data_IF_553203934657
#
_entry.id   IF_553203934657
#
_cell.length_a   1.000
_cell.length_b   1.000
_cell.length_c   1.000
_cell.angle_alpha   90.00
_cell.angle_beta   90.00
_cell.angle_gamma   90.00
#
_symmetry.space_group_name_H-M   'P 1'
#
loop_
_entity.id
_entity.type
_entity.pdbx_description
1 polymer ?
#
# COMPACT_ATOMS: atom_id res chain seq x y z
N UNK A 1 17.60 52.10 -88.92
CA UNK A 1 17.98 52.52 -87.58
C UNK A 1 16.81 52.13 -86.65
N UNK A 2 17.10 52.05 -85.64
CA UNK A 2 16.27 51.20 -83.80
C UNK A 2 14.82 51.11 -84.33
N UNK A 3 14.41 49.72 -84.36
CA UNK A 3 14.18 49.16 -83.12
C UNK A 3 14.22 50.11 -81.83
N UNK A 4 12.72 50.02 -81.49
CA UNK A 4 12.90 49.06 -79.78
C UNK A 4 11.38 49.54 -79.23
N UNK A 5 10.76 47.78 -79.57
CA UNK A 5 9.16 47.13 -78.94
C UNK A 5 9.58 46.90 -77.91
N UNK A 6 9.14 47.33 -76.65
CA UNK A 6 9.24 47.20 -75.03
C UNK A 6 7.85 46.24 -74.71
N UNK A 7 7.85 45.00 -75.00
CA UNK A 7 6.98 43.66 -74.98
C UNK A 7 7.32 43.84 -73.05
N UNK A 8 6.47 44.24 -72.21
CA UNK A 8 6.72 44.02 -70.61
C UNK A 8 5.86 42.88 -70.85
N UNK A 9 7.21 41.59 -70.71
CA UNK A 9 6.79 39.87 -70.08
C UNK A 9 6.49 40.00 -68.73
N UNK A 10 5.61 39.98 -68.17
CA UNK A 10 4.79 39.81 -66.78
C UNK A 10 5.24 38.65 -66.60
N UNK A 11 6.77 37.80 -66.76
CA UNK A 11 6.93 36.72 -65.83
C UNK A 11 6.05 36.34 -65.00
N UNK A 12 5.47 35.73 -64.67
CA UNK A 12 4.58 35.33 -63.39
C UNK A 12 5.60 34.16 -62.97
N UNK A 13 6.21 34.26 -62.20
CA UNK A 13 7.11 33.52 -61.28
C UNK A 13 5.92 32.95 -60.23
N UNK A 14 5.37 31.73 -60.95
CA UNK A 14 4.85 30.18 -60.12
C UNK A 14 6.00 29.98 -59.48
N UNK A 15 5.78 30.61 -58.28
CA UNK A 15 6.17 30.03 -56.76
C UNK A 15 5.59 28.68 -56.57
N UNK A 16 6.69 27.41 -57.27
CA UNK A 16 5.38 26.14 -56.85
C UNK A 16 5.48 25.94 -55.23
N UNK A 17 4.98 26.96 -54.71
CA UNK A 17 4.68 26.74 -53.26
C UNK A 17 4.27 24.93 -52.72
N UNK A 18 5.25 24.33 -52.18
CA UNK A 18 4.69 23.19 -51.54
C UNK A 18 3.89 23.25 -50.77
N UNK A 19 2.45 22.82 -51.46
CA UNK A 19 1.33 22.53 -50.99
C UNK A 19 1.30 21.89 -49.41
N UNK A 20 0.56 22.41 -48.58
CA UNK A 20 1.11 21.35 -47.31
C UNK A 20 -0.32 21.19 -47.37
N UNK A 21 -0.63 20.14 -47.12
CA UNK A 21 -2.39 19.51 -47.02
C UNK A 21 -3.14 20.33 -46.54
N UNK A 22 -4.00 20.53 -47.39
CA UNK A 22 -5.05 21.74 -46.55
C UNK A 22 -6.01 20.70 -45.62
N UNK A 23 -6.83 21.38 -44.37
CA UNK A 23 -7.21 20.73 -43.59
C UNK A 23 -8.88 20.30 -43.95
N UNK A 24 -9.58 20.21 -45.25
CA UNK A 24 -10.00 19.57 -46.18
C UNK A 24 -9.88 18.02 -46.39
N UNK A 25 -8.68 18.37 -46.92
CA UNK A 25 -7.62 16.85 -47.64
C UNK A 25 -7.11 15.95 -46.42
N UNK A 26 -6.84 16.87 -45.05
CA UNK A 26 -6.86 15.74 -43.75
C UNK A 26 -8.27 15.56 -43.18
N UNK A 27 -9.09 16.00 -43.25
CA UNK A 27 -10.54 15.37 -43.22
C UNK A 27 -10.69 14.39 -43.29
N UNK A 28 -10.76 14.12 -45.19
CA UNK A 28 -11.11 13.42 -45.92
C UNK A 28 -10.01 12.32 -45.66
N UNK A 29 -8.42 12.31 -45.59
CA UNK A 29 -7.42 11.24 -45.16
C UNK A 29 -8.39 10.49 -43.77
N UNK A 30 -8.44 11.05 -42.99
CA UNK A 30 -8.82 10.58 -41.74
C UNK A 30 -9.86 10.30 -41.98
N UNK A 31 -11.36 10.40 -42.63
CA UNK A 31 -12.51 10.47 -42.39
C UNK A 31 -13.04 8.44 -42.36
N UNK A 32 -13.27 7.67 -41.78
CA UNK A 32 -14.15 6.36 -41.79
C UNK A 32 -15.40 6.60 -41.75
N UNK A 33 -16.34 4.88 -41.92
CA UNK A 33 -17.55 4.54 -41.79
C UNK A 33 -18.11 4.97 -40.50
N UNK A 34 -17.30 5.54 -39.63
CA UNK A 34 -17.42 5.09 -37.99
C UNK A 34 -17.23 6.79 -37.45
N UNK A 35 -16.26 7.89 -38.26
CA UNK A 35 -16.28 8.72 -37.67
C UNK A 35 -17.39 9.90 -37.92
N UNK A 36 -16.98 10.50 -36.75
CA UNK A 36 -18.26 11.45 -35.69
C UNK A 36 -18.15 13.17 -36.06
N UNK A 37 -16.67 13.12 -35.69
CA UNK A 37 -16.04 14.70 -35.80
C UNK A 37 -14.69 14.39 -36.26
N UNK A 38 -14.03 15.34 -36.44
CA UNK A 38 -12.48 15.82 -36.50
C UNK A 38 -12.04 16.98 -36.19
N UNK A 39 -11.48 16.99 -35.24
CA UNK A 39 -11.10 18.88 -34.95
C UNK A 39 -9.52 18.78 -35.06
N UNK A 40 -9.44 20.07 -35.27
CA UNK A 40 -7.62 20.46 -35.20
C UNK A 40 -7.26 21.21 -34.00
N UNK A 41 -6.35 20.41 -33.79
CA UNK A 41 -5.43 21.08 -32.20
C UNK A 41 -4.89 22.39 -32.18
N UNK A 42 -4.72 22.91 -33.68
CA UNK A 42 -3.97 24.53 -33.96
C UNK A 42 -4.80 24.78 -35.11
N UNK A 43 -4.10 25.92 -35.50
CA UNK A 43 -4.46 26.71 -36.72
C UNK A 43 -3.66 26.17 -38.02
N UNK A 44 -2.62 26.11 -37.66
CA UNK A 44 -1.13 25.22 -38.71
C UNK A 44 -0.84 23.99 -38.17
N UNK A 45 0.27 23.17 -39.37
CA UNK A 45 0.67 21.57 -39.08
C UNK A 45 2.67 22.46 -39.08
N UNK A 46 3.14 21.14 -38.46
CA UNK A 46 4.66 21.35 -38.70
C UNK A 46 5.43 20.77 -39.35
N UNK A 47 6.23 21.24 -40.09
CA UNK A 47 7.24 20.44 -41.10
C UNK A 47 8.31 20.07 -40.27
N UNK A 48 8.76 18.70 -40.06
CA UNK A 48 9.90 18.00 -39.33
C UNK A 48 11.10 17.07 -39.76
N UNK A 49 11.95 17.09 -39.73
CA UNK A 49 12.69 16.34 -40.12
C UNK A 49 12.72 14.54 -39.34
N UNK A 50 12.54 13.53 -40.33
CA UNK A 50 12.39 12.02 -39.68
C UNK A 50 13.04 11.57 -40.07
N UNK A 51 14.57 11.25 -39.75
CA UNK A 51 15.63 10.76 -39.55
C UNK A 51 15.69 8.99 -39.76
N UNK A 52 14.78 8.45 -39.13
CA UNK A 52 14.18 6.90 -39.30
C UNK A 52 14.15 6.89 -40.74
N UNK A 53 13.16 7.27 -41.36
CA UNK A 53 12.51 7.53 -43.05
C UNK A 53 13.62 8.05 -43.53
N UNK A 54 14.61 8.70 -42.88
CA UNK A 54 15.57 9.58 -44.29
C UNK A 54 14.39 10.51 -45.21
N UNK A 55 13.50 11.00 -44.32
CA UNK A 55 12.58 12.34 -44.91
C UNK A 55 11.80 13.07 -44.37
N UNK A 56 11.35 14.35 -44.90
CA UNK A 56 10.58 15.28 -44.32
C UNK A 56 9.04 14.65 -44.03
N UNK A 57 8.55 14.95 -42.84
CA UNK A 57 6.82 14.74 -42.37
C UNK A 57 6.55 16.48 -42.43
N UNK A 58 4.97 16.55 -43.12
CA UNK A 58 3.85 17.57 -42.45
C UNK A 58 2.99 16.13 -41.32
N UNK A 59 3.25 17.11 -40.17
CA UNK A 59 2.29 16.92 -39.11
C UNK A 59 1.36 17.92 -38.40
N UNK A 60 0.10 17.30 -38.83
CA UNK A 60 -0.84 18.33 -38.05
C UNK A 60 -1.58 17.38 -36.94
N UNK A 61 -1.57 18.15 -35.62
CA UNK A 61 -2.46 18.00 -34.62
C UNK A 61 -4.03 17.33 -34.87
N UNK A 62 -5.19 16.49 -34.53
CA UNK A 62 -6.27 16.36 -34.62
C UNK A 62 -6.79 15.79 -33.19
N UNK A 63 -8.00 15.99 -33.37
CA UNK A 63 -8.99 14.93 -32.40
C UNK A 63 -9.76 14.43 -32.92
N UNK A 64 -10.28 13.04 -33.11
CA UNK A 64 -11.19 12.04 -34.00
C UNK A 64 -11.77 11.53 -32.85
N UNK A 65 -13.56 12.28 -33.09
CA UNK A 65 -14.14 11.39 -32.39
C UNK A 65 -14.56 10.25 -33.27
N UNK A 66 -15.03 8.70 -32.77
CA UNK A 66 -14.96 7.58 -33.53
C UNK A 66 -16.33 6.96 -32.69
N UNK A 67 -17.59 6.31 -33.34
CA UNK A 67 -18.63 5.32 -32.64
C UNK A 67 -17.12 3.98 -32.68
N UNK A 68 -17.32 3.66 -31.40
CA UNK A 68 -16.88 1.87 -31.10
C UNK A 68 -17.23 0.89 -31.86
N UNK A 69 -16.24 0.31 -32.40
CA UNK A 69 -16.63 -1.01 -33.13
C UNK A 69 -17.32 -1.94 -31.98
N UNK A 70 -16.33 -2.17 -31.15
CA UNK A 70 -16.46 -3.00 -29.92
C UNK A 70 -17.77 -2.72 -28.62
N UNK A 71 -18.21 -1.67 -28.44
CA UNK A 71 -19.00 -1.41 -27.29
C UNK A 71 -19.83 -0.01 -28.43
N UNK A 72 -20.83 -0.47 -29.29
CA UNK A 72 -21.64 0.82 -29.72
C UNK A 72 -22.08 1.55 -29.83
N UNK A 73 -22.66 1.70 -27.90
CA UNK A 73 -23.06 2.85 -26.84
C UNK A 73 -21.72 3.91 -26.88
N UNK A 74 -20.67 3.41 -27.16
CA UNK A 74 -19.67 4.41 -26.89
C UNK A 74 -18.86 5.22 -27.86
N UNK A 75 -18.62 6.11 -27.64
CA UNK A 75 -17.23 6.92 -28.47
C UNK A 75 -16.22 7.24 -27.86
N UNK A 76 -15.02 6.67 -28.47
CA UNK A 76 -13.45 6.70 -28.82
C UNK A 76 -13.08 8.39 -28.96
N UNK A 77 -12.49 8.85 -28.65
CA UNK A 77 -11.50 10.00 -28.59
C UNK A 77 -10.29 9.82 -29.10
N UNK A 78 -9.32 10.24 -30.03
CA UNK A 78 -8.50 9.62 -30.62
C UNK A 78 -7.99 10.72 -31.00
N UNK A 79 -7.17 11.08 -30.23
CA UNK A 79 -5.84 12.20 -30.10
C UNK A 79 -4.50 11.78 -30.38
N UNK A 80 -3.96 13.00 -31.69
CA UNK A 80 -3.00 12.58 -32.10
C UNK A 80 -2.67 13.41 -33.06
N UNK A 81 -1.75 12.62 -34.50
CA UNK A 81 -1.17 13.34 -35.72
C UNK A 81 -1.54 13.10 -36.88
N UNK A 82 -1.85 13.56 -37.86
CA UNK A 82 -1.58 13.34 -39.02
C UNK A 82 -0.77 13.30 -39.65
N UNK A 83 0.25 12.17 -40.37
CA UNK A 83 1.64 12.45 -40.55
C UNK A 83 1.24 12.13 -42.24
N UNK A 84 2.07 13.41 -42.72
CA UNK A 84 2.29 13.16 -44.16
C UNK A 84 3.37 12.96 -44.44
N UNK A 85 4.44 12.38 -45.82
CA UNK A 85 5.53 12.51 -46.17
C UNK A 85 6.02 13.07 -47.30
N UNK A 86 6.79 13.49 -47.50
CA UNK A 86 7.32 14.37 -48.70
C UNK A 86 7.75 13.31 -49.75
N UNK A 87 7.02 13.33 -51.12
CA UNK A 87 7.37 12.63 -52.10
C UNK A 87 7.33 13.22 -53.27
N UNK A 88 7.96 12.61 -54.24
CA UNK A 88 8.53 13.39 -55.44
C UNK A 88 8.69 14.54 -55.67
N UNK A 89 9.53 15.39 -54.38
CA UNK A 89 10.22 16.33 -54.92
C UNK A 89 9.25 17.53 -54.78
N UNK A 90 7.90 17.25 -54.87
CA UNK A 90 6.91 18.75 -54.52
C UNK A 90 5.75 18.65 -53.68
N UNK A 91 5.29 17.14 -53.36
CA UNK A 91 4.08 17.15 -52.57
C UNK A 91 4.41 15.84 -51.45
N UNK A 92 2.95 16.20 -50.62
CA UNK A 92 3.16 15.33 -49.18
C UNK A 92 1.87 14.18 -49.65
N UNK A 93 2.47 13.43 -49.30
CA UNK A 93 1.40 12.01 -49.47
C UNK A 93 0.89 11.82 -47.91
N UNK A 94 -0.62 11.67 -47.54
CA UNK A 94 -0.47 10.87 -46.18
C UNK A 94 0.01 9.67 -45.97
N UNK A 95 0.76 9.46 -44.79
CA UNK A 95 0.68 8.36 -44.84
C UNK A 95 0.44 7.47 -43.14
N UNK A 96 -0.07 8.11 -42.26
CA UNK A 96 -0.39 7.47 -41.34
C UNK A 96 -0.60 7.95 -40.27
N UNK A 97 -2.03 7.95 -39.38
CA UNK A 97 -2.67 8.43 -38.03
C UNK A 97 -1.25 7.68 -36.82
N UNK A 98 -0.98 8.98 -36.29
CA UNK A 98 0.22 8.53 -35.22
C UNK A 98 -1.02 8.83 -33.84
N UNK A 99 -1.72 8.02 -33.35
CA UNK A 99 -1.87 7.94 -31.92
C UNK A 99 -1.41 8.32 -30.95
N UNK A 100 -1.65 9.28 -30.15
CA UNK A 100 -0.75 9.48 -29.04
C UNK A 100 -1.31 8.92 -27.95
N UNK A 101 -2.93 9.76 -27.59
CA UNK A 101 -3.78 8.58 -26.15
C UNK A 101 -5.11 8.69 -27.38
N UNK A 102 -5.96 8.24 -25.96
CA UNK A 102 -8.00 8.06 -26.40
C UNK A 102 -8.43 8.27 -25.18
N UNK A 103 -9.72 8.65 -25.12
CA UNK A 103 -10.35 8.86 -24.03
C UNK A 103 -12.15 8.48 -24.66
N UNK A 104 -12.08 7.75 -23.38
CA UNK A 104 -13.70 7.14 -24.07
C UNK A 104 -14.61 8.33 -23.54
N UNK A 105 -15.62 8.37 -24.16
CA UNK A 105 -16.72 9.38 -24.27
C UNK A 105 -18.42 8.07 -23.32
N UNK A 106 -19.44 8.42 -23.04
CA UNK A 106 -20.64 7.73 -22.77
C UNK A 106 -20.46 6.85 -22.05
N UNK A 107 -19.56 6.69 -20.86
CA UNK A 107 -19.49 5.85 -19.40
C UNK A 107 -19.49 7.04 -18.20
N UNK A 108 -20.51 6.31 -17.71
CA UNK A 108 -20.38 7.76 -16.45
C UNK A 108 -19.82 7.21 -14.98
N UNK A 109 -19.39 8.30 -14.84
CA UNK A 109 -18.20 8.53 -13.62
C UNK A 109 -19.21 8.04 -12.79
N UNK A 110 -18.23 7.36 -11.62
CA UNK A 110 -18.81 6.36 -10.43
C UNK A 110 -19.29 8.32 -9.88
N UNK A 111 -20.27 7.96 -8.69
CA UNK A 111 -20.43 8.57 -7.46
C UNK A 111 -19.33 8.94 -6.67
N UNK A 112 -19.21 9.70 -5.50
CA UNK A 112 -18.62 9.90 -4.51
C UNK A 112 -18.51 8.33 -3.47
N UNK A 113 -19.96 8.47 -3.47
CA UNK A 113 -19.82 7.10 -2.47
C UNK A 113 -19.63 5.83 -2.96
N UNK A 114 -19.48 5.23 -4.51
CA UNK A 114 -18.74 4.51 -4.89
C UNK A 114 -17.49 4.57 -4.99
N UNK A 115 -16.96 5.82 -5.07
CA UNK A 115 -15.18 6.23 -4.53
C UNK A 115 -15.17 5.82 -4.10
N UNK A 116 -15.89 6.15 -2.47
CA UNK A 116 -15.66 6.22 -1.13
C UNK A 116 -15.50 4.60 -1.00
N UNK A 117 -16.57 3.70 -1.14
CA UNK A 117 -16.54 2.48 -0.72
C UNK A 117 -15.70 1.44 -1.35
N UNK A 118 -14.83 1.87 -2.56
CA UNK A 118 -13.65 1.73 -3.01
C UNK A 118 -12.33 2.02 -2.29
N UNK A 119 -11.56 2.97 -2.16
CA UNK A 119 -10.98 3.97 -2.18
C UNK A 119 -10.79 3.26 -0.15
N UNK A 120 -11.86 2.83 0.37
CA UNK A 120 -12.02 2.53 1.72
C UNK A 120 -11.49 0.98 1.91
N UNK A 121 -11.44 0.70 1.22
CA UNK A 121 -11.05 -1.24 0.99
C UNK A 121 -9.52 -1.16 1.62
N UNK A 122 -9.07 -0.36 1.55
CA UNK A 122 -7.13 -0.07 1.58
C UNK A 122 -7.08 1.34 1.49
N UNK A 123 -7.24 2.12 2.89
CA UNK A 123 -6.70 3.14 2.91
C UNK A 123 -4.35 2.92 2.76
N UNK A 124 -4.30 1.97 3.03
CA UNK A 124 -2.95 2.18 2.91
C UNK A 124 -2.15 2.24 1.20
N UNK A 125 -3.18 1.46 0.74
CA UNK A 125 -2.86 1.51 -1.28
C UNK A 125 -3.49 3.09 -1.23
N UNK A 126 -4.42 3.92 -0.45
CA UNK A 126 -4.87 5.28 -1.80
C UNK A 126 -3.79 6.13 -0.84
N UNK A 127 -3.61 6.70 0.36
CA UNK A 127 -2.24 7.42 0.80
C UNK A 127 -0.88 7.11 0.49
N UNK A 128 -0.57 5.77 0.31
CA UNK A 128 0.86 5.49 -0.15
C UNK A 128 2.06 5.81 0.90
N UNK A 129 2.88 6.46 0.35
CA UNK A 129 3.87 6.50 1.40
C UNK A 129 3.66 7.48 2.60
N UNK A 130 2.15 8.18 2.56
CA UNK A 130 1.88 9.22 3.12
C UNK A 130 0.55 8.78 4.36
N UNK A 131 0.33 7.69 4.37
CA UNK A 131 -0.33 6.46 4.94
C UNK A 131 0.60 6.68 6.48
N UNK A 132 1.82 6.47 6.78
CA UNK A 132 2.46 6.78 7.70
C UNK A 132 3.03 8.07 8.07
N UNK A 133 2.65 8.94 7.56
CA UNK A 133 2.93 10.76 7.68
C UNK A 133 1.70 11.36 8.26
N UNK A 134 0.68 11.06 7.53
CA UNK A 134 -0.74 11.68 7.88
C UNK A 134 -1.27 11.84 9.71
N UNK A 135 -1.23 12.69 10.40
CA UNK A 135 -1.74 12.34 11.77
C UNK A 135 -2.87 12.74 11.82
N UNK A 136 -3.30 14.14 11.28
CA UNK A 136 -4.72 14.53 11.04
C UNK A 136 -5.10 14.74 9.65
N UNK A 137 -6.47 14.00 9.31
CA UNK A 137 -7.62 14.83 8.16
C UNK A 137 -8.02 15.46 8.46
N UNK A 138 -8.01 16.78 7.79
CA UNK A 138 -8.77 18.27 8.19
C UNK A 138 -10.46 18.32 7.32
N UNK A 139 -9.85 17.61 5.71
CA UNK A 139 -10.32 17.76 4.54
C UNK A 139 -10.34 16.57 3.71
N UNK A 140 -11.30 15.84 2.86
CA UNK A 140 -11.37 15.05 2.00
C UNK A 140 -10.95 13.55 2.74
N UNK A 141 -10.64 12.60 1.95
CA UNK A 141 -10.22 12.58 0.56
C UNK A 141 -11.61 12.85 -0.10
N UNK A 142 -11.61 13.51 -1.35
CA UNK A 142 -12.13 14.21 -1.66
C UNK A 142 -12.34 14.54 -3.55
N UNK A 143 -13.21 14.05 -4.64
CA UNK A 143 -13.11 14.34 -5.72
C UNK A 143 -12.52 15.81 -6.27
N UNK A 144 -11.07 16.37 -6.69
CA UNK A 144 -10.99 17.23 -7.23
C UNK A 144 -11.58 17.86 -8.08
N UNK A 145 -12.99 18.39 -8.20
CA UNK A 145 -13.94 18.72 -9.17
C UNK A 145 -12.84 19.80 -10.31
N UNK A 146 -12.24 20.28 -9.77
CA UNK A 146 -11.26 21.39 -11.14
C UNK A 146 -10.61 20.33 -12.52
N UNK A 147 -10.71 19.51 -11.81
CA UNK A 147 -9.86 18.13 -12.81
C UNK A 147 -10.80 17.29 -13.57
N UNK A 148 -10.73 17.05 -14.52
CA UNK A 148 -11.84 15.82 -15.12
C UNK A 148 -11.39 14.77 -14.89
N UNK A 149 -12.75 13.75 -14.88
CA UNK A 149 -12.13 12.49 -15.20
C UNK A 149 -11.94 12.03 -16.50
N UNK A 150 -11.26 10.70 -16.41
CA UNK A 150 -10.76 10.71 -18.14
C UNK A 150 -10.41 9.23 -18.11
N UNK A 151 -11.38 8.88 -18.91
CA UNK A 151 -11.68 7.18 -19.28
C UNK A 151 -10.72 7.06 -20.33
N UNK A 152 -9.67 6.51 -19.96
CA UNK A 152 -8.69 6.01 -21.25
C UNK A 152 -8.86 4.73 -21.47
N UNK A 153 -10.02 3.58 -21.07
CA UNK A 153 -10.69 2.76 -21.60
C UNK A 153 -11.37 2.45 -21.17
N UNK A 154 -12.70 1.49 -22.05
CA UNK A 154 -13.87 1.39 -20.48
C UNK A 154 -13.77 0.77 -19.72
N UNK A 155 -12.53 0.27 -19.32
CA UNK A 155 -11.95 -0.61 -18.19
C UNK A 155 -11.14 -0.14 -17.32
N UNK A 156 -10.56 1.36 -17.75
CA UNK A 156 -9.58 2.68 -17.01
C UNK A 156 -10.46 3.75 -16.73
N UNK A 157 -10.49 4.11 -15.74
CA UNK A 157 -10.64 5.55 -15.29
C UNK A 157 -9.65 6.66 -14.53
N UNK A 158 -8.91 7.37 -14.84
CA UNK A 158 -8.07 8.14 -14.02
C UNK A 158 -9.27 9.56 -13.58
N UNK A 159 -8.62 9.86 -12.51
CA UNK A 159 -9.26 11.15 -11.82
C UNK A 159 -8.68 11.65 -10.86
N UNK A 160 -8.30 12.30 -9.96
CA UNK A 160 -7.56 12.95 -8.96
C UNK A 160 -8.26 13.14 -7.63
N UNK A 161 -7.98 13.22 -6.71
CA UNK A 161 -8.37 13.63 -5.08
C UNK A 161 -7.89 14.42 -4.18
N UNK A 162 -8.46 15.18 -3.73
CA UNK A 162 -8.05 16.59 -2.63
C UNK A 162 -7.68 15.69 -1.50
N UNK A 163 -6.59 16.36 -0.65
CA UNK A 163 -7.17 15.83 1.09
C UNK A 163 -5.93 16.94 1.43
N UNK A 164 -6.87 17.77 2.42
CA UNK A 164 -6.03 18.21 3.44
C UNK A 164 -5.53 18.07 4.85
N UNK A 165 -4.59 17.80 5.26
CA UNK A 165 -4.34 16.88 6.05
C UNK A 165 -2.92 17.47 7.13
N UNK A 166 -2.74 17.41 8.60
CA UNK A 166 -1.34 17.44 8.92
C UNK A 166 -0.72 16.06 8.52
N UNK A 167 0.47 16.22 8.13
CA UNK A 167 1.72 15.09 8.15
C UNK A 167 3.05 15.60 8.36
N UNK A 168 3.61 14.40 9.40
CA UNK A 168 5.29 14.32 9.55
C UNK A 168 5.95 14.96 8.09
N UNK A 169 6.40 16.03 8.14
CA UNK A 169 7.25 16.19 7.09
C UNK A 169 8.94 15.98 7.43
N UNK A 170 9.94 16.34 6.76
CA UNK A 170 11.29 16.49 7.07
C UNK A 170 11.95 17.31 8.29
N UNK A 171 13.39 16.89 9.07
CA UNK A 171 13.75 17.69 9.55
C UNK A 171 12.67 18.20 10.71
N UNK A 172 11.76 17.03 11.47
CA UNK A 172 11.16 17.12 12.50
C UNK A 172 9.75 18.28 12.65
N UNK A 173 9.05 17.95 11.34
CA UNK A 173 8.43 19.34 10.88
C UNK A 173 6.90 18.73 11.02
N UNK A 174 5.82 19.32 11.42
CA UNK A 174 4.79 18.88 11.31
C UNK A 174 4.25 20.20 10.24
N UNK A 175 3.65 19.39 9.25
CA UNK A 175 3.03 20.33 8.36
C UNK A 175 1.84 20.37 7.81
N UNK A 176 0.89 21.15 7.30
CA UNK A 176 -0.31 21.24 7.15
C UNK A 176 0.00 21.26 5.51
N UNK A 177 -0.73 20.03 4.82
CA UNK A 177 -0.73 20.16 3.24
C UNK A 177 -1.97 19.75 2.84
N UNK A 178 -1.77 20.46 1.30
CA UNK A 178 -2.89 20.06 0.20
C UNK A 178 -2.54 19.34 -0.71
N UNK A 179 -2.68 17.70 -0.41
CA UNK A 179 -2.25 16.73 -1.60
C UNK A 179 -2.87 16.22 -2.25
N UNK A 180 -2.60 16.65 -3.44
CA UNK A 180 -3.57 15.76 -4.46
C UNK A 180 -3.11 14.22 -5.16
N UNK A 181 -3.90 13.72 -5.72
CA UNK A 181 -3.57 12.06 -5.66
C UNK A 181 -4.07 11.87 -6.82
N UNK A 182 -3.78 11.26 -7.91
CA UNK A 182 -4.07 10.51 -8.94
C UNK A 182 -4.44 9.40 -8.62
N UNK A 183 -5.83 8.91 -9.09
CA UNK A 183 -6.69 7.79 -8.77
C UNK A 183 -7.13 6.96 -9.84
N UNK A 184 -6.60 5.66 -9.97
CA UNK A 184 -6.93 5.08 -11.63
C UNK A 184 -7.85 3.75 -10.95
N UNK A 185 -9.33 3.83 -10.93
CA UNK A 185 -10.26 2.45 -11.25
C UNK A 185 -10.19 1.85 -12.02
N UNK A 186 -9.96 0.44 -11.69
CA UNK A 186 -9.42 -0.67 -13.04
C UNK A 186 -10.95 -1.40 -12.56
N UNK A 187 -11.69 -2.43 -13.52
CA UNK A 187 -12.52 -3.57 -13.63
C UNK A 187 -12.33 -4.25 -15.39
N UNK A 188 -12.65 -5.30 -14.78
CA UNK A 188 -12.40 -6.62 -15.72
C UNK A 188 -13.39 -6.64 -16.78
N UNK A 189 -14.09 -5.79 -16.51
CA UNK A 189 -15.48 -5.71 -17.64
C UNK A 189 -16.36 -4.58 -17.41
N UNK A 190 -16.84 -3.81 -18.87
CA UNK A 190 -17.55 -2.33 -18.56
C UNK A 190 -18.61 -2.45 -18.09
N UNK A 191 -19.35 -3.74 -17.76
CA UNK A 191 -20.25 -3.66 -17.06
C UNK A 191 -20.68 -4.04 -15.78
N UNK A 192 -19.22 -4.14 -15.22
CA UNK A 192 -18.97 -4.91 -13.99
C UNK A 192 -19.00 -3.30 -13.36
N UNK A 193 -18.78 -3.73 -11.40
CA UNK A 193 -18.45 -2.98 -10.59
C UNK A 193 -16.74 -2.47 -10.98
N UNK A 194 -16.18 -1.61 -10.64
CA UNK A 194 -14.83 -1.72 -10.41
C UNK A 194 -14.74 -2.39 -9.03
N UNK A 195 -13.11 -3.07 -9.26
CA UNK A 195 -12.67 -4.37 -8.23
C UNK A 195 -11.19 -3.85 -7.76
N UNK A 196 -10.23 -2.80 -8.07
CA UNK A 196 -9.10 -2.46 -8.17
C UNK A 196 -9.22 -1.03 -8.12
N UNK A 197 -8.33 -0.53 -7.62
CA UNK A 197 -7.62 0.93 -7.24
C UNK A 197 -6.32 0.87 -7.94
N UNK A 198 -5.67 2.24 -8.28
CA UNK A 198 -4.69 2.43 -7.75
C UNK A 198 -4.26 3.90 -7.13
N UNK A 199 -3.52 4.38 -6.26
CA UNK A 199 -3.66 5.54 -6.27
C UNK A 199 -1.98 6.29 -6.46
N UNK A 200 -1.21 7.38 -6.66
CA UNK A 200 -0.50 7.87 -6.78
C UNK A 200 -0.33 9.20 -6.43
N UNK A 201 1.15 10.06 -5.84
CA UNK A 201 1.09 11.41 -5.49
C UNK A 201 2.40 11.79 -5.84
N UNK A 202 2.47 12.69 -7.51
CA UNK A 202 3.55 13.42 -7.65
C UNK A 202 4.02 14.71 -6.75
N UNK A 203 5.03 14.70 -6.29
CA UNK A 203 5.51 15.87 -6.02
C UNK A 203 5.55 16.95 -6.07
N UNK A 204 5.38 17.62 -7.22
CA UNK A 204 4.23 18.58 -7.56
C UNK A 204 2.91 18.72 -7.22
N UNK A 205 2.43 17.81 -6.67
CA UNK A 205 0.71 17.67 -6.46
C UNK A 205 0.23 17.72 -4.66
N UNK A 206 2.17 18.45 -4.17
CA UNK A 206 2.09 18.66 -2.78
C UNK A 206 2.24 20.25 -2.20
N UNK A 207 0.93 21.00 -1.69
CA UNK A 207 1.31 22.56 -1.29
C UNK A 207 1.43 22.77 -0.06
N UNK A 208 2.47 22.59 0.56
CA UNK A 208 2.62 22.53 2.28
C UNK A 208 1.68 24.52 1.76
N UNK A 209 1.05 24.11 3.53
CA UNK A 209 0.55 25.32 3.61
C UNK A 209 0.89 26.42 4.94
N UNK A 210 1.14 25.65 5.61
CA UNK A 210 2.29 25.92 6.83
C UNK A 210 3.31 24.61 7.43
N UNK A 211 4.05 25.07 7.96
CA UNK A 211 5.13 24.45 8.57
C UNK A 211 5.48 24.94 9.84
N UNK A 212 5.99 23.99 10.84
CA UNK A 212 6.25 24.19 12.40
C UNK A 212 7.02 22.70 12.98
N UNK A 213 8.24 23.81 13.15
CA UNK A 213 9.88 23.20 13.97
C UNK A 213 9.03 22.64 15.17
N UNK A 214 9.34 21.03 15.60
CA UNK A 214 9.00 20.45 16.50
C UNK A 214 10.31 19.73 17.37
N UNK A 215 10.06 19.77 18.95
CA UNK A 215 11.28 18.72 19.10
C UNK A 215 11.07 17.11 19.18
N UNK A 216 11.86 16.50 18.71
CA UNK A 216 11.82 14.98 18.62
C UNK A 216 10.96 13.98 19.51
N UNK A 217 11.00 14.36 20.75
CA UNK A 217 9.70 13.87 21.70
C UNK A 217 8.37 14.06 21.26
N UNK A 218 8.38 15.31 20.76
CA UNK A 218 6.78 15.35 20.40
C UNK A 218 6.20 14.74 19.34
N UNK A 219 7.55 14.49 17.89
CA UNK A 219 7.19 14.23 16.60
C UNK A 219 7.14 12.73 17.16
N UNK A 220 7.68 12.11 17.93
CA UNK A 220 7.41 10.41 18.69
C UNK A 220 5.65 10.20 19.49
N UNK A 221 5.47 11.35 19.40
CA UNK A 221 4.16 11.61 20.33
C UNK A 221 3.12 11.56 19.17
N UNK A 222 3.48 12.13 18.10
CA UNK A 222 2.61 12.38 16.98
C UNK A 222 2.77 11.39 16.08
N UNK A 223 4.35 9.94 15.47
CA UNK A 223 3.89 9.13 14.85
C UNK A 223 3.29 8.13 15.63
N UNK A 224 2.31 7.96 16.96
CA UNK A 224 1.40 7.54 17.15
C UNK A 224 -0.24 7.92 17.65
N UNK A 225 -0.10 8.35 16.64
CA UNK A 225 -1.23 9.24 15.97
C UNK A 225 -1.21 9.57 14.52
N UNK A 226 -0.28 8.94 13.90
CA UNK A 226 -0.29 8.51 12.66
C UNK A 226 -1.83 7.95 12.31
N UNK A 227 -2.32 8.09 10.80
CA UNK A 227 -3.31 6.95 10.35
C UNK A 227 -3.27 5.47 10.36
N UNK A 228 -2.04 5.04 9.83
CA UNK A 228 -1.20 4.06 9.87
C UNK A 228 -1.47 3.41 11.13
N UNK A 229 -0.89 4.24 12.32
CA UNK A 229 -0.65 3.73 13.82
C UNK A 229 -2.43 4.06 14.36
N UNK A 230 -3.51 4.70 13.91
CA UNK A 230 -4.48 4.68 14.62
C UNK A 230 -5.44 3.61 14.00
N UNK A 231 -5.19 3.17 12.99
CA UNK A 231 -6.22 2.12 11.99
C UNK A 231 -5.51 0.94 12.31
N UNK A 232 -4.32 0.68 12.22
CA UNK A 232 -3.83 -0.83 13.34
C UNK A 232 -3.90 -0.69 14.44
N UNK A 233 -4.04 0.39 15.13
CA UNK A 233 -4.45 0.25 17.03
C UNK A 233 -5.67 -0.36 16.83
N UNK A 234 -6.67 0.25 15.78
CA UNK A 234 -7.90 -0.27 16.21
C UNK A 234 -8.78 -1.21 15.20
N UNK A 235 -7.79 -1.90 14.46
CA UNK A 235 -7.68 -3.43 13.95
C UNK A 235 -7.12 -4.26 15.60
N UNK A 236 -6.32 -4.02 15.83
CA UNK A 236 -5.67 -5.01 17.12
C UNK A 236 -6.79 -4.70 18.02
N UNK A 237 -7.54 -3.80 18.64
CA UNK A 237 -8.59 -3.69 19.27
C UNK A 237 -9.41 -5.02 19.41
N UNK A 238 -9.90 -4.36 18.03
CA UNK A 238 -11.30 -5.40 17.44
C UNK A 238 -10.75 -6.92 17.56
N UNK A 239 -9.61 -7.02 16.90
CA UNK A 239 -9.16 -9.02 17.28
C UNK A 239 -9.49 -9.04 18.65
N UNK A 240 -8.69 -8.16 19.86
CA UNK A 240 -8.36 -8.58 20.89
C UNK A 240 -9.73 -9.04 21.71
N UNK A 241 -10.90 -7.75 21.28
CA UNK A 241 -12.05 -7.74 21.96
C UNK A 241 -12.97 -9.27 21.31
N UNK A 242 -12.12 -9.98 20.69
CA UNK A 242 -12.93 -11.18 19.67
C UNK A 242 -12.07 -12.38 20.81
N UNK A 243 -10.96 -11.89 21.59
CA UNK A 243 -10.61 -13.33 22.16
C UNK A 243 -10.94 -13.10 23.48
N UNK A 244 -10.69 -14.68 23.84
CA UNK A 244 -11.32 -15.43 24.92
C UNK A 244 -10.40 -14.53 26.15
N UNK A 245 -12.02 -14.32 27.39
CA UNK A 245 -11.23 -13.37 28.78
C UNK A 245 -10.04 -14.41 29.06
N UNK A 246 -9.22 -13.43 29.63
CA UNK A 246 -8.30 -14.06 30.84
C UNK A 246 -7.69 -13.42 31.67
N UNK A 247 -7.99 -13.52 32.64
CA UNK A 247 -7.74 -13.24 34.03
C UNK A 247 -6.13 -13.69 34.62
N UNK A 248 -5.66 -12.52 34.17
CA UNK A 248 -3.79 -12.43 34.60
C UNK A 248 -3.74 -11.85 35.98
N UNK A 249 -3.06 -12.48 36.59
CA UNK A 249 -3.37 -12.16 38.18
C UNK A 249 -1.77 -11.09 38.16
N UNK A 250 -1.47 -10.37 39.23
CA UNK A 250 -0.52 -9.36 39.53
C UNK A 250 0.45 -10.08 39.76
N UNK A 251 1.87 -10.63 39.51
CA UNK A 251 3.30 -11.23 39.64
C UNK A 251 4.31 -10.49 40.50
N UNK A 252 4.33 -11.04 41.94
CA UNK A 252 5.49 -10.46 42.62
C UNK A 252 6.55 -11.12 42.31
N UNK A 253 6.76 -12.43 41.65
CA UNK A 253 8.07 -13.13 41.32
C UNK A 253 7.82 -13.63 39.76
N UNK A 254 9.10 -13.57 39.10
CA UNK A 254 9.47 -14.48 38.03
C UNK A 254 8.73 -15.56 38.22
N UNK A 255 8.57 -16.26 39.35
CA UNK A 255 8.07 -18.44 39.14
C UNK A 255 6.95 -18.26 39.27
N UNK A 256 6.18 -17.10 39.86
CA UNK A 256 4.76 -16.82 39.76
C UNK A 256 4.43 -16.87 38.14
N UNK A 257 5.02 -16.24 37.29
CA UNK A 257 4.79 -15.33 35.76
C UNK A 257 5.21 -16.70 35.45
N UNK A 258 6.09 -17.55 35.60
CA UNK A 258 6.36 -19.01 35.05
C UNK A 258 5.27 -19.78 34.94
N UNK A 259 4.87 -19.76 36.49
CA UNK A 259 3.75 -20.68 36.57
C UNK A 259 2.78 -20.77 35.78
N UNK A 260 2.06 -19.21 35.48
CA UNK A 260 1.18 -18.95 34.80
C UNK A 260 1.18 -19.23 33.43
N UNK A 261 2.78 -18.83 32.94
CA UNK A 261 2.86 -19.22 31.62
C UNK A 261 2.76 -20.81 31.30
N UNK A 262 3.12 -21.54 32.29
CA UNK A 262 3.44 -23.08 32.05
C UNK A 262 2.40 -23.41 31.73
N UNK A 263 1.27 -23.06 32.98
CA UNK A 263 -0.09 -23.71 32.89
C UNK A 263 -0.69 -23.45 31.42
N UNK A 264 -0.82 -22.11 30.98
CA UNK A 264 -1.02 -21.86 29.55
C UNK A 264 -0.68 -22.36 28.72
N UNK A 265 0.65 -22.78 28.27
CA UNK A 265 1.47 -24.03 27.26
C UNK A 265 1.10 -25.08 27.80
N UNK A 266 0.80 -26.01 28.67
CA UNK A 266 0.12 -27.17 28.65
C UNK A 266 -1.25 -26.86 28.60
N UNK A 267 -1.98 -26.21 29.17
CA UNK A 267 -3.06 -26.39 28.96
C UNK A 267 -4.26 -25.04 28.32
N UNK A 268 -3.81 -24.38 27.66
CA UNK A 268 -4.60 -23.69 26.44
C UNK A 268 -4.32 -23.99 25.47
N UNK A 269 -4.15 -22.77 24.84
CA UNK A 269 -4.71 -22.80 22.99
C UNK A 269 -3.84 -21.36 22.91
N UNK A 270 -3.29 -21.11 21.27
CA UNK A 270 -2.76 -19.93 20.45
C UNK A 270 -3.72 -18.69 21.11
N UNK A 271 -5.08 -18.88 21.28
CA UNK A 271 -5.81 -17.62 21.49
C UNK A 271 -5.36 -17.05 22.49
N UNK A 272 -4.99 -18.05 23.72
CA UNK A 272 -5.11 -17.89 25.25
C UNK A 272 -3.88 -17.43 25.66
N UNK A 273 -2.70 -18.03 24.91
CA UNK A 273 -1.17 -17.89 24.49
C UNK A 273 -1.22 -16.18 24.00
N UNK A 274 -2.14 -15.88 23.06
CA UNK A 274 -1.77 -14.40 22.37
C UNK A 274 -1.97 -13.30 23.95
N UNK A 275 -3.54 -13.44 24.37
CA UNK A 275 -3.94 -12.65 25.43
C UNK A 275 -3.21 -12.72 26.69
N UNK A 276 -2.33 -13.33 26.87
CA UNK A 276 -1.65 -13.93 27.87
C UNK A 276 -0.04 -12.99 27.47
N UNK A 277 0.25 -13.64 26.39
CA UNK A 277 1.61 -12.54 26.22
C UNK A 277 1.14 -10.88 25.55
N UNK A 278 0.13 -10.22 25.62
CA UNK A 278 -0.42 -8.82 25.27
C UNK A 278 -0.51 -8.41 26.61
N UNK A 279 -1.12 -8.97 27.80
CA UNK A 279 -0.73 -8.38 28.93
C UNK A 279 0.35 -8.44 29.82
N UNK A 280 1.04 -9.39 29.42
CA UNK A 280 2.35 -9.63 30.49
C UNK A 280 3.87 -9.14 29.80
N UNK A 281 3.64 -9.01 28.32
CA UNK A 281 4.90 -8.89 27.54
C UNK A 281 5.65 -7.00 28.25
N UNK A 282 7.05 -7.24 27.87
CA UNK A 282 7.52 -5.95 28.79
C UNK A 282 7.50 -4.97 27.18
N UNK A 283 7.14 -3.85 27.66
CA UNK A 283 7.46 -2.71 26.74
C UNK A 283 7.43 -2.78 25.22
N UNK A 284 9.25 -3.10 25.79
CA UNK A 284 10.19 -3.59 23.99
C UNK A 284 10.07 -4.64 23.15
N UNK A 285 9.10 -5.51 23.87
CA UNK A 285 8.19 -6.00 22.79
C UNK A 285 6.92 -5.69 21.98
N UNK A 286 6.34 -4.59 22.28
CA UNK A 286 5.34 -3.97 21.81
C UNK A 286 5.24 -3.01 20.71
N UNK A 287 4.66 -2.42 20.25
CA UNK A 287 5.38 -1.20 19.34
C UNK A 287 4.74 -0.09 20.24
N UNK A 288 5.48 0.64 20.47
CA UNK A 288 5.71 1.66 21.38
C UNK A 288 4.76 2.71 21.68
N UNK A 289 4.17 2.88 22.74
CA UNK A 289 2.96 3.66 22.89
C UNK A 289 1.32 2.58 23.25
N UNK A 290 2.08 1.44 22.14
CA UNK A 290 0.83 0.72 21.96
C UNK A 290 0.84 -0.59 23.73
N UNK A 291 -0.50 -1.30 23.53
CA UNK A 291 -0.79 -2.28 24.76
C UNK A 291 -1.34 -3.14 23.60
N UNK A 292 -1.92 -3.44 22.78
CA UNK A 292 -2.03 -4.24 21.68
C UNK A 292 -1.93 -4.72 20.30
N UNK A 293 -0.83 -4.73 20.24
CA UNK A 293 -0.04 -4.72 18.98
C UNK A 293 1.16 -4.71 19.46
N UNK A 294 1.86 -6.29 18.79
CA UNK A 294 3.50 -6.47 19.31
C UNK A 294 4.08 -5.91 18.13
N UNK A 295 5.45 -5.92 18.98
CA UNK A 295 6.67 -5.44 17.80
C UNK A 295 6.91 -6.54 16.76
N UNK A 296 7.86 -6.30 16.12
CA UNK A 296 8.54 -7.85 15.51
C UNK A 296 9.16 -8.63 16.52
N UNK A 297 9.99 -8.13 17.56
CA UNK A 297 10.95 -9.17 18.08
C UNK A 297 9.22 -9.87 18.84
N UNK A 298 8.44 -9.16 19.33
CA UNK A 298 7.19 -9.60 20.21
C UNK A 298 6.76 -10.85 19.14
N UNK A 299 5.91 -10.48 18.53
CA UNK A 299 5.92 -11.14 17.48
C UNK A 299 6.29 -12.53 16.78
N UNK A 300 7.80 -12.36 16.66
CA UNK A 300 8.60 -13.53 16.60
C UNK A 300 8.92 -14.15 17.96
N UNK A 301 8.70 -13.94 18.60
CA UNK A 301 8.81 -14.83 20.01
C UNK A 301 7.14 -15.34 20.52
N UNK A 302 5.94 -14.76 19.69
CA UNK A 302 5.03 -15.51 19.98
C UNK A 302 4.84 -16.61 19.00
N UNK A 303 5.23 -16.26 17.60
CA UNK A 303 5.30 -17.27 16.60
C UNK A 303 5.83 -18.71 16.96
N UNK A 304 6.83 -18.43 17.55
CA UNK A 304 7.91 -19.59 18.04
C UNK A 304 6.75 -19.97 19.01
N UNK A 305 6.74 -19.94 20.04
CA UNK A 305 6.34 -20.19 20.90
C UNK A 305 4.71 -20.73 20.72
N UNK A 306 3.70 -20.54 19.57
CA UNK A 306 3.14 -20.93 19.06
C UNK A 306 3.22 -22.66 18.32
N UNK A 307 4.44 -22.43 17.60
CA UNK A 307 4.56 -22.87 16.71
C UNK A 307 5.52 -24.66 17.32
N UNK A 308 5.90 -24.39 19.05
CA UNK A 308 6.41 -25.29 19.76
C UNK A 308 5.10 -25.67 20.82
N UNK A 309 4.05 -24.82 20.54
CA UNK A 309 3.60 -25.03 22.71
C UNK A 309 2.00 -26.13 21.61
N UNK A 310 1.70 -26.04 20.38
CA UNK A 310 0.03 -26.15 19.78
C UNK A 310 0.87 -26.90 18.36
N UNK A 311 1.32 -26.68 17.93
CA UNK A 311 1.43 -27.04 16.11
C UNK A 311 2.09 -28.57 15.60
N UNK A 312 3.58 -28.73 16.21
CA UNK A 312 4.41 -29.35 16.18
C UNK A 312 4.01 -30.50 16.01
N UNK A 313 4.65 -32.02 15.71
CA UNK A 313 4.39 -33.27 16.00
C UNK A 313 4.27 -33.80 17.17
N UNK A 314 5.66 -32.88 18.19
CA UNK A 314 5.57 -33.18 19.43
C UNK A 314 5.67 -32.16 20.13
N UNK A 315 4.51 -31.35 20.72
CA UNK A 315 4.37 -30.42 21.70
C UNK A 315 4.42 -29.82 23.11
N UNK A 316 4.65 -28.75 23.19
CA UNK A 316 5.29 -28.29 24.59
C UNK A 316 4.63 -29.02 25.43
N UNK A 317 3.54 -29.57 25.58
CA UNK A 317 2.73 -30.24 26.62
C UNK A 317 3.08 -31.82 26.69
N UNK A 318 3.85 -32.63 25.39
CA UNK A 318 4.16 -33.84 25.35
C UNK A 318 5.43 -33.84 26.00
N UNK A 319 6.42 -32.99 26.58
CA UNK A 319 7.50 -32.78 26.77
C UNK A 319 7.93 -32.57 28.23
N UNK A 320 6.89 -31.76 28.64
CA UNK A 320 6.75 -30.98 30.23
C UNK A 320 5.46 -31.57 31.20
N UNK A 321 6.20 -31.58 32.36
CA UNK A 321 5.54 -32.13 33.59
C UNK A 321 4.64 -30.76 33.40
N UNK A 322 3.13 -31.26 34.60
CA UNK A 322 2.52 -29.98 34.87
C UNK A 322 3.01 -29.50 36.72
N UNK A 323 3.78 -30.47 37.11
CA UNK A 323 4.54 -30.24 38.29
C UNK A 323 6.56 -30.36 37.87
N UNK A 324 6.34 -29.16 37.24
CA UNK A 324 7.80 -29.02 36.48
C UNK A 324 8.76 -28.73 37.41
N UNK A 325 9.97 -29.32 37.44
CA UNK A 325 11.60 -29.10 37.51
C UNK A 325 12.09 -27.73 37.30
N UNK A 326 13.12 -26.87 38.15
CA UNK A 326 14.08 -25.92 37.72
C UNK A 326 15.26 -26.60 37.62
N UNK A 327 16.36 -26.22 36.59
CA UNK A 327 17.64 -26.29 36.66
C UNK A 327 18.03 -25.47 37.49
N UNK A 328 19.64 -25.87 38.03
CA UNK A 328 20.37 -24.97 38.69
C UNK A 328 20.63 -23.44 38.02
N UNK A 329 20.22 -22.83 37.11
CA UNK A 329 20.68 -22.16 35.90
C UNK A 329 19.78 -20.77 37.04
N UNK A 330 18.72 -21.43 37.38
CA UNK A 330 17.60 -20.40 37.21
C UNK A 330 17.78 -19.33 38.77
N UNK A 331 17.11 -18.23 38.32
CA UNK A 331 17.28 -17.23 38.91
C UNK A 331 16.34 -16.07 39.49
N UNK A 332 16.22 -15.19 39.64
CA UNK A 332 15.03 -14.16 40.43
C UNK A 332 14.61 -13.60 39.46
N UNK A 333 15.09 -13.79 38.00
CA UNK A 333 14.60 -12.98 36.74
C UNK A 333 14.27 -13.78 35.34
N UNK A 334 15.11 -15.40 35.77
CA UNK A 334 15.42 -16.11 34.74
C UNK A 334 14.60 -17.69 35.27
N UNK A 335 13.76 -17.95 34.77
CA UNK A 335 13.37 -19.09 34.92
C UNK A 335 13.83 -20.38 34.13
N UNK A 336 14.35 -21.53 33.83
CA UNK A 336 14.76 -22.42 33.62
C UNK A 336 14.11 -23.82 33.65
N UNK A 337 12.96 -24.07 33.00
CA UNK A 337 12.04 -25.08 33.89
C UNK A 337 12.69 -26.47 32.54
N UNK A 338 12.99 -27.42 33.09
CA UNK A 338 13.21 -29.14 32.43
C UNK A 338 12.36 -29.89 32.43
N UNK A 339 12.51 -30.33 30.74
CA UNK A 339 11.78 -31.31 29.92
C UNK A 339 11.80 -32.48 30.65
N UNK A 340 10.99 -33.59 30.40
CA UNK A 340 11.08 -35.05 30.85
C UNK A 340 12.35 -35.49 29.51
N UNK A 341 12.37 -34.71 28.62
CA UNK A 341 13.96 -35.16 27.47
C UNK A 341 14.71 -34.44 28.22
N UNK A 342 16.24 -35.22 28.31
CA UNK A 342 17.41 -35.25 28.76
C UNK A 342 18.10 -33.93 27.83
N UNK A 343 18.52 -32.97 28.35
CA UNK A 343 19.17 -31.77 27.87
C UNK A 343 18.00 -30.74 26.66
N UNK A 344 17.03 -30.69 27.55
CA UNK A 344 16.03 -30.00 26.82
C UNK A 344 15.40 -29.16 27.88
N UNK A 345 15.44 -27.74 27.77
CA UNK A 345 15.07 -26.70 28.33
C UNK A 345 14.11 -25.58 28.08
N UNK A 346 12.81 -25.15 28.74
CA UNK A 346 12.35 -23.63 28.23
C UNK A 346 12.76 -22.37 29.66
N UNK A 347 13.57 -21.72 28.72
CA UNK A 347 13.49 -20.20 29.45
C UNK A 347 12.21 -19.75 29.48
N UNK A 348 11.93 -19.20 30.47
CA UNK A 348 11.10 -18.05 30.87
C UNK A 348 11.54 -16.46 31.44
N UNK A 349 12.39 -15.54 30.50
CA UNK A 349 12.95 -14.13 31.46
C UNK A 349 12.17 -13.04 31.48
N UNK A 350 12.10 -12.40 32.72
CA UNK A 350 11.24 -11.53 33.18
C UNK A 350 12.09 -10.48 33.53
N UNK A 351 11.82 -9.10 33.99
CA UNK A 351 11.90 -7.87 34.27
C UNK A 351 11.24 -6.92 35.03
N UNK A 352 11.53 -6.22 36.17
CA UNK A 352 10.72 -5.32 36.38
C UNK A 352 10.72 -3.97 35.76
N UNK A 353 9.42 -3.30 34.99
CA UNK A 353 9.74 -2.38 34.59
C UNK A 353 8.24 -0.97 35.83
N UNK A 354 8.74 0.02 35.53
CA UNK A 354 8.06 1.20 36.00
C UNK A 354 6.48 1.08 35.35
N UNK A 355 5.26 0.76 36.37
CA UNK A 355 4.11 0.94 35.58
C UNK A 355 3.23 2.12 36.40
N UNK A 356 4.27 3.17 36.81
CA UNK A 356 3.52 4.33 37.03
C UNK A 356 3.88 4.87 38.58
N UNK A 357 3.40 5.51 38.67
CA UNK A 357 3.65 6.36 40.32
C UNK A 357 1.90 6.07 41.21
N UNK A 358 2.27 6.14 41.73
CA UNK A 358 1.28 6.18 43.37
C UNK A 358 1.56 6.96 44.50
N UNK A 359 1.22 8.03 44.64
CA UNK A 359 1.26 8.90 45.85
C UNK A 359 3.31 9.39 45.63
N UNK A 360 3.68 9.53 44.57
CA UNK A 360 4.99 9.83 44.53
C UNK A 360 5.89 8.61 44.48
N UNK A 361 5.04 7.35 44.78
CA UNK A 361 6.11 6.47 44.64
C UNK A 361 5.97 5.71 43.58
N UNK A 362 7.27 5.06 43.00
CA UNK A 362 7.29 4.04 41.37
C UNK A 362 6.56 3.26 42.24
N UNK A 363 5.66 2.86 41.19
CA UNK A 363 5.30 0.96 40.90
C UNK A 363 6.08 0.35 40.11
N UNK A 364 6.40 -0.87 40.39
CA UNK A 364 6.85 -1.59 39.59
C UNK A 364 6.03 -3.28 39.45
N UNK A 365 6.26 -3.19 38.12
CA UNK A 365 5.35 -4.61 37.90
C UNK A 365 6.50 -5.81 36.76
N UNK A 366 6.41 -7.14 37.01
CA UNK A 366 7.42 -8.09 36.42
C UNK A 366 6.46 -8.36 35.31
N UNK A 367 7.36 -8.06 34.11
CA UNK A 367 7.01 -8.41 32.50
C UNK A 367 8.08 -9.35 31.87
N UNK A 368 7.05 -10.22 30.87
CA UNK A 368 8.35 -11.46 30.20
C UNK A 368 9.10 -10.38 28.98
N UNK A 369 10.24 -10.97 29.19
CA UNK A 369 11.13 -10.38 28.12
C UNK A 369 11.44 -11.02 26.98
N UNK A 370 11.31 -12.69 27.53
CA UNK A 370 12.33 -13.88 26.60
C UNK A 370 11.13 -15.17 27.40
N UNK A 371 10.84 -15.63 25.94
CA UNK A 371 10.04 -17.14 25.95
C UNK A 371 10.63 -17.58 25.48
N UNK A 372 11.72 -18.71 25.57
CA UNK A 372 12.01 -19.72 24.56
C UNK A 372 11.92 -21.17 24.90
N UNK A 373 11.07 -21.95 24.18
CA UNK A 373 10.64 -22.79 24.24
C UNK A 373 11.83 -24.33 23.79
N UNK A 374 11.86 -24.87 24.94
CA UNK A 374 12.69 -26.13 24.39
C UNK A 374 11.70 -26.97 24.20
N UNK A 375 11.39 -27.24 22.87
CA UNK A 375 10.19 -28.89 22.39
C UNK A 375 11.41 -29.66 21.34
N UNK A 376 11.47 -30.66 21.26
CA UNK A 376 12.49 -31.52 20.08
C UNK A 376 10.99 -32.21 19.40
N UNK A 377 12.26 -32.29 18.18
CA UNK A 377 11.18 -32.44 17.03
C UNK A 377 11.38 -33.74 16.13
N UNK A 378 12.56 -34.12 17.10
CA UNK A 378 13.48 -35.04 16.28
C UNK A 378 12.50 -36.78 16.74
N UNK A 379 12.46 -37.99 15.76
CA UNK A 379 11.63 -38.90 15.43
C UNK A 379 12.22 -39.36 17.11
N UNK A 380 13.38 -39.48 17.94
CA UNK A 380 14.17 -39.98 18.61
C UNK A 380 13.44 -39.66 20.28
N UNK A 381 13.41 -38.06 19.97
CA UNK A 381 12.48 -37.30 21.08
C UNK A 381 10.97 -38.00 21.16
N UNK A 382 10.15 -37.83 20.04
CA UNK A 382 8.90 -38.68 20.02
C UNK A 382 8.68 -39.80 20.26
N UNK A 383 10.01 -40.74 19.90
CA UNK A 383 9.51 -42.28 20.17
C UNK A 383 9.62 -42.61 21.65
N UNK A 384 10.50 -41.67 22.49
CA UNK A 384 10.76 -41.45 23.72
C UNK A 384 9.47 -41.57 24.46
N UNK A 385 8.93 -40.34 24.50
CA UNK A 385 7.14 -40.31 24.70
C UNK A 385 6.61 -40.90 24.21
N UNK A 386 6.44 -41.70 23.36
CA UNK A 386 5.53 -42.52 23.00
C UNK A 386 6.04 -44.34 23.45
N UNK A 387 7.10 -44.10 23.84
CA UNK A 387 7.19 -45.65 24.92
C UNK A 387 6.49 -45.63 25.81
N UNK A 388 6.28 -44.40 26.94
CA UNK A 388 5.41 -44.44 27.78
C UNK A 388 3.77 -44.75 27.78
N UNK A 389 3.47 -45.82 28.06
CA UNK A 389 2.10 -46.49 28.08
C UNK A 389 1.12 -45.52 29.14
N UNK A 390 1.56 -44.84 30.34
CA UNK A 390 1.48 -44.02 31.17
C UNK A 390 2.22 -42.77 31.47
N UNK A 391 1.42 -41.45 31.04
CA UNK A 391 2.39 -40.40 31.25
C UNK A 391 2.39 -40.31 33.08
N UNK A 392 1.95 -40.76 33.76
CA UNK A 392 2.83 -40.93 34.88
C UNK A 392 4.25 -41.75 35.10
N UNK A 393 4.24 -42.41 34.60
CA UNK A 393 5.61 -42.33 34.21
C UNK A 393 6.68 -42.05 33.42
N UNK A 394 6.35 -40.96 32.61
CA UNK A 394 7.07 -40.05 32.54
C UNK A 394 7.21 -38.68 33.04
N UNK A 395 6.12 -38.49 33.84
CA UNK A 395 5.98 -37.56 34.85
C UNK A 395 5.12 -37.70 36.66
N UNK A 396 6.27 -38.36 37.37
CA UNK A 396 5.98 -38.96 38.45
C UNK A 396 5.44 -38.48 39.31
N UNK A 397 5.68 -37.14 39.42
CA UNK A 397 5.26 -35.94 40.56
C UNK A 397 3.58 -35.53 39.58
N UNK A 398 3.07 -35.61 38.92
CA UNK A 398 2.03 -35.13 37.89
C UNK A 398 1.05 -36.17 38.56
#
# INVERSE_FOLDING_TARGET
MKQLLLLIIFAGIYVAGTAQPSDAVIKKDLTTALTIDIKFTKSTGTRQWNSGSGNWEYVRGVHIRLKSKEYPDLVVKVIGDAVYQYVGGTKYSYQKFRTGYNEWEGIPNPTNEEINKIISTDWSAFYGYYFNKIVTVHEGPAVDMEKKFVWNSPNLLVFFMKVKADMLGPNYNLETVEQSFEVRFFRDNYKQPFSRFLSSSGANETKVLSSKQLTEGKIRDLEKKTLAYTLSEETAKKEIAALPELKVPDFNTAKEMADFLHNILMNGNPQLLKVAMLKILAPALMVDGSKTQFSWQGKDMYEKAIKLAYEGDAKYKDQYCKNYTTTSLTSKSYIYIQSCIQGNITLIGTIKVNDGYKDGVQQEKIKLVDLNLGVRQDQDAINFINSFSDRKKLCPKD
#
